data_IF_891300910258
#
_entry.id   IF_891300910258
#
_cell.length_a   1.000
_cell.length_b   1.000
_cell.length_c   1.000
_cell.angle_alpha   90.00
_cell.angle_beta   90.00
_cell.angle_gamma   90.00
#
_symmetry.space_group_name_H-M   'P 1'
#
loop_
_entity.id
_entity.type
_entity.pdbx_description
1 polymer ?
#
# COMPACT_ATOMS: atom_id res chain seq x y z
N UNK A 1 -6.66 13.15 10.08
CA UNK A 1 -6.22 12.26 8.72
C UNK A 1 -4.84 12.00 9.04
N UNK A 2 -5.05 10.56 8.74
CA UNK A 2 -3.29 9.86 8.99
C UNK A 2 -2.79 10.14 7.26
N UNK A 3 -1.55 10.20 7.86
CA UNK A 3 -0.52 10.77 6.28
C UNK A 3 0.30 9.23 6.08
N UNK A 4 0.43 8.52 4.64
CA UNK A 4 1.25 7.27 4.55
C UNK A 4 1.94 7.96 3.55
N UNK A 5 3.03 7.22 2.98
CA UNK A 5 3.65 7.32 1.98
C UNK A 5 4.37 5.78 1.26
N UNK A 6 4.47 5.87 0.21
CA UNK A 6 5.30 4.90 -0.55
C UNK A 6 6.93 4.76 -0.54
N UNK A 7 7.08 4.04 0.00
CA UNK A 7 8.96 4.05 0.18
C UNK A 7 9.31 3.65 -1.88
N UNK A 8 10.37 4.33 -2.03
CA UNK A 8 11.38 3.26 -3.32
C UNK A 8 12.11 1.98 -3.16
N UNK A 9 10.90 1.53 -3.72
CA UNK A 9 11.03 -0.12 -3.82
C UNK A 9 11.52 -1.11 -4.97
N UNK A 10 11.58 -0.29 -5.90
CA UNK A 10 11.70 -0.78 -7.69
C UNK A 10 13.23 -0.29 -7.69
N UNK A 11 14.17 -1.05 -8.57
CA UNK A 11 15.19 -0.32 -9.39
C UNK A 11 14.74 0.87 -10.20
N UNK A 12 13.64 1.08 -10.27
CA UNK A 12 13.13 2.09 -11.21
C UNK A 12 12.51 3.44 -9.87
N UNK A 13 13.17 3.36 -9.02
CA UNK A 13 12.09 4.34 -7.83
C UNK A 13 12.67 5.41 -7.89
N UNK A 14 14.24 5.56 -7.71
CA UNK A 14 15.15 6.73 -7.33
C UNK A 14 15.69 6.92 -9.01
N UNK A 15 17.16 6.76 -9.07
CA UNK A 15 17.93 6.42 -9.93
C UNK A 15 18.06 5.34 -11.08
N UNK A 16 17.39 5.03 -12.30
CA UNK A 16 17.23 4.28 -12.51
C UNK A 16 17.98 3.41 -13.53
N UNK A 17 19.23 4.06 -13.29
CA UNK A 17 20.37 3.58 -13.74
C UNK A 17 21.59 2.68 -13.29
N UNK A 18 20.98 2.11 -11.56
CA UNK A 18 21.42 1.31 -11.03
C UNK A 18 20.33 0.64 -10.38
N UNK A 19 20.74 -0.32 -9.86
CA UNK A 19 19.51 -1.49 -9.01
C UNK A 19 19.16 -0.78 -7.29
N UNK A 20 18.18 -0.41 -6.74
CA UNK A 20 17.57 -0.10 -5.76
C UNK A 20 18.37 -0.83 -4.49
N UNK A 21 18.92 -0.08 -3.63
CA UNK A 21 19.71 -0.98 -2.30
C UNK A 21 18.61 -0.63 -0.94
N UNK A 22 18.89 -1.67 -0.42
CA UNK A 22 18.23 -1.38 1.11
C UNK A 22 18.89 -0.13 2.02
N UNK A 23 19.87 0.78 1.55
CA UNK A 23 20.32 1.94 2.00
C UNK A 23 19.65 2.77 1.75
N UNK A 24 19.31 3.10 0.30
CA UNK A 24 18.09 3.69 -0.54
C UNK A 24 16.52 3.34 0.54
N UNK A 25 16.55 2.83 0.66
CA UNK A 25 14.92 2.23 0.79
C UNK A 25 14.87 3.23 2.79
N UNK A 26 16.18 2.50 3.31
CA UNK A 26 16.62 3.25 4.58
C UNK A 26 16.26 5.22 4.98
N UNK A 27 17.05 5.43 3.85
CA UNK A 27 17.56 6.91 4.11
C UNK A 27 16.25 7.31 3.26
N UNK A 28 15.29 7.10 2.30
CA UNK A 28 14.12 7.23 2.46
C UNK A 28 12.98 7.05 3.55
N UNK A 29 12.98 6.16 4.47
CA UNK A 29 12.12 5.71 5.63
C UNK A 29 12.52 6.78 6.86
N UNK A 30 13.98 7.13 6.80
CA UNK A 30 13.77 8.07 7.79
C UNK A 30 13.79 9.46 7.25
N UNK A 31 13.88 10.05 6.21
CA UNK A 31 13.68 11.23 5.86
C UNK A 31 11.56 11.32 6.10
N UNK A 32 11.07 9.88 5.77
CA UNK A 32 9.52 10.03 5.96
C UNK A 32 9.23 10.69 7.44
N UNK A 33 9.85 9.31 8.13
CA UNK A 33 9.53 9.64 9.31
C UNK A 33 9.92 11.10 10.18
N UNK A 34 10.92 11.56 9.98
CA UNK A 34 11.71 13.03 10.27
C UNK A 34 11.09 14.12 9.84
N UNK A 35 10.21 13.81 8.75
CA UNK A 35 9.29 14.96 8.31
C UNK A 35 7.82 15.09 8.66
N UNK A 36 7.69 13.65 9.57
CA UNK A 36 6.57 13.69 10.44
C UNK A 36 5.32 12.60 9.55
N UNK A 37 5.47 11.72 8.48
CA UNK A 37 4.39 10.93 7.78
C UNK A 37 4.45 9.73 9.06
N UNK A 38 2.77 9.25 9.03
CA UNK A 38 2.55 8.39 10.09
C UNK A 38 2.70 6.76 9.63
N UNK A 39 3.27 6.80 8.12
CA UNK A 39 2.84 5.38 7.49
C UNK A 39 4.27 4.84 6.72
N UNK A 40 4.68 4.19 6.22
CA UNK A 40 5.55 3.84 5.07
C UNK A 40 4.85 2.69 4.73
N UNK A 41 5.21 2.61 3.36
CA UNK A 41 4.51 1.08 2.22
C UNK A 41 5.72 0.49 1.71
N UNK A 42 5.33 -0.52 1.12
CA UNK A 42 6.41 -1.05 0.46
C UNK A 42 5.34 -2.08 -0.32
N UNK A 43 5.39 -2.89 -1.51
CA UNK A 43 5.10 -3.88 -2.42
C UNK A 43 5.30 -4.52 -2.46
N UNK A 44 4.82 -5.98 -3.50
CA UNK A 44 4.62 -7.40 -2.91
C UNK A 44 5.29 -7.74 -4.69
N UNK A 45 5.99 -7.15 -5.72
CA UNK A 45 5.95 -7.87 -6.58
C UNK A 45 7.04 -8.17 -7.12
N UNK A 46 7.16 -9.26 -7.59
CA UNK A 46 9.22 -9.58 -8.29
C UNK A 46 9.07 -8.95 -8.87
N UNK A 47 8.70 -8.31 -10.15
CA UNK A 47 8.72 -7.14 -11.03
C UNK A 47 7.95 -6.20 -11.34
N UNK A 48 8.29 -5.36 -11.89
CA UNK A 48 7.26 -4.44 -12.28
C UNK A 48 7.82 -3.57 -13.66
N UNK A 49 6.81 -3.89 -14.78
CA UNK A 49 6.59 -3.14 -16.09
C UNK A 49 6.15 -2.01 -16.48
N UNK A 50 6.63 -1.02 -16.35
CA UNK A 50 6.49 0.32 -16.98
C UNK A 50 5.73 0.91 -18.08
N UNK A 51 5.62 -0.15 -18.89
CA UNK A 51 5.17 -0.31 -20.09
C UNK A 51 3.48 0.31 -19.66
N UNK A 52 2.87 0.02 -18.92
CA UNK A 52 1.35 0.22 -18.88
C UNK A 52 1.34 1.76 -17.80
N UNK A 53 2.55 2.11 -17.26
CA UNK A 53 2.50 3.52 -17.18
C UNK A 53 3.23 4.72 -17.82
N UNK A 54 3.95 4.27 -19.14
CA UNK A 54 4.02 5.09 -20.27
C UNK A 54 2.82 6.22 -20.95
N UNK A 55 3.59 7.79 -21.24
CA UNK A 55 2.52 8.19 -21.55
C UNK A 55 2.43 8.30 -23.22
N UNK A 56 2.83 7.88 -23.86
CA UNK A 56 2.83 7.80 -25.34
C UNK A 56 2.06 6.36 -26.24
N UNK A 57 1.27 6.19 -26.88
CA UNK A 57 0.66 5.20 -27.56
C UNK A 57 1.78 4.44 -28.20
N UNK A 58 2.75 5.61 -28.96
CA UNK A 58 3.59 5.49 -29.80
C UNK A 58 5.19 5.33 -28.97
N UNK A 59 5.14 5.42 -27.42
CA UNK A 59 6.47 4.67 -26.72
C UNK A 59 6.24 3.33 -27.03
N UNK A 60 7.48 2.97 -27.82
CA UNK A 60 7.83 1.37 -27.34
C UNK A 60 8.03 0.91 -26.56
N UNK A 61 6.64 0.46 -25.93
CA UNK A 61 6.15 -0.41 -24.33
C UNK A 61 7.10 -1.87 -24.70
N UNK A 62 7.56 -2.26 -25.58
CA UNK A 62 8.63 -3.73 -25.73
C UNK A 62 10.01 -3.57 -25.69
N UNK A 63 10.05 -1.69 -24.93
CA UNK A 63 11.86 -1.74 -24.03
C UNK A 63 11.89 -1.05 -22.82
N UNK A 64 10.18 -1.59 -22.16
CA UNK A 64 10.86 -1.29 -21.10
C UNK A 64 11.32 -2.19 -19.93
N UNK A 65 12.38 -2.52 -19.85
CA UNK A 65 12.90 -3.62 -18.68
C UNK A 65 11.98 -3.82 -17.51
N UNK A 66 11.99 -5.34 -17.24
CA UNK A 66 10.89 -5.33 -15.64
C UNK A 66 11.92 -5.12 -15.00
N UNK A 67 11.83 -4.35 -13.89
CA UNK A 67 12.26 -3.58 -12.77
C UNK A 67 12.20 -4.65 -11.64
N UNK A 68 13.01 -5.12 -10.72
CA UNK A 68 13.23 -5.62 -9.89
C UNK A 68 12.71 -5.19 -8.43
N UNK A 69 12.55 -5.80 -7.75
CA UNK A 69 12.34 -5.47 -6.16
C UNK A 69 13.11 -5.73 -5.32
N UNK A 70 12.91 -5.60 -3.79
CA UNK A 70 13.75 -5.62 -2.85
C UNK A 70 12.46 -6.47 -2.15
N UNK A 71 12.13 -8.09 -1.33
CA UNK A 71 11.26 -8.50 -0.42
C UNK A 71 10.48 -7.88 0.86
N UNK A 72 9.58 -7.80 0.78
CA UNK A 72 8.38 -6.74 1.33
C UNK A 72 8.98 -6.80 2.65
N UNK A 73 8.67 -8.11 3.18
CA UNK A 73 8.69 -8.31 4.46
C UNK A 73 10.23 -8.16 5.49
N UNK A 74 10.84 -8.38 4.54
CA UNK A 74 12.84 -9.01 4.68
C UNK A 74 13.01 -7.17 4.73
N UNK A 75 12.90 -6.32 3.99
CA UNK A 75 12.88 -5.19 4.20
C UNK A 75 12.13 -4.75 5.35
N UNK A 76 11.11 -4.80 5.52
CA UNK A 76 9.94 -4.08 6.82
C UNK A 76 11.07 -4.22 8.10
N UNK A 77 11.22 -5.85 8.01
CA UNK A 77 12.30 -6.22 9.04
C UNK A 77 13.16 -5.45 9.59
N UNK A 78 13.92 -5.39 8.46
CA UNK A 78 15.20 -4.26 8.61
C UNK A 78 15.18 -3.05 9.00
N UNK A 79 13.91 -2.54 8.33
CA UNK A 79 13.51 -0.91 8.80
C UNK A 79 13.27 -0.57 10.35
N UNK A 80 12.66 -1.76 10.66
CA UNK A 80 11.80 -2.07 12.49
C UNK A 80 12.65 -1.48 13.19
N UNK A 81 13.96 -1.68 13.63
CA UNK A 81 15.32 -1.72 14.00
C UNK A 81 15.54 0.18 14.35
N UNK A 82 15.59 0.54 12.84
CA UNK A 82 16.16 2.04 12.24
C UNK A 82 15.13 2.97 12.31
N UNK A 83 13.99 2.30 12.64
CA UNK A 83 12.70 3.89 12.89
C UNK A 83 12.39 3.34 13.81
N UNK A 84 11.40 4.81 14.81
CA UNK A 84 10.79 4.56 15.70
C UNK A 84 9.43 4.78 16.26
N UNK A 85 8.63 5.44 15.21
CA UNK A 85 7.08 5.85 15.51
C UNK A 85 6.55 5.41 14.40
N UNK A 86 7.26 5.37 13.18
CA UNK A 86 5.94 5.45 11.78
C UNK A 86 5.66 3.51 11.63
N UNK A 87 4.86 3.85 11.66
CA UNK A 87 3.69 2.18 11.02
C UNK A 87 4.57 1.87 9.69
N UNK A 88 4.58 0.62 9.72
CA UNK A 88 5.40 -0.02 8.98
C UNK A 88 4.27 -1.06 7.61
N UNK A 89 4.09 -0.82 6.66
CA UNK A 89 3.17 -1.53 5.96
C UNK A 89 3.35 -1.95 4.58
N UNK A 90 2.43 -2.93 4.38
CA UNK A 90 2.57 -3.73 2.95
C UNK A 90 1.57 -2.89 1.91
N UNK A 91 1.65 -2.49 1.13
CA UNK A 91 0.77 -1.96 -0.51
C UNK A 91 0.70 -3.07 -1.33
N UNK A 92 -0.01 -4.28 -1.23
CA UNK A 92 -0.39 -4.82 -0.44
C UNK A 92 0.78 -6.89 -0.62
N UNK A 93 0.76 -7.13 -0.03
CA UNK A 93 1.45 -8.65 -0.42
C UNK A 93 0.61 -9.72 -1.37
N UNK A 94 0.97 -9.45 -2.17
CA UNK A 94 0.35 -11.26 -3.28
C UNK A 94 0.00 -12.50 -2.48
N UNK A 95 -1.22 -12.26 -1.84
CA UNK A 95 -1.62 -13.70 -1.06
C UNK A 95 -1.42 -15.12 -1.88
N UNK A 96 -1.04 -15.72 -2.85
CA UNK A 96 -0.19 -16.65 -4.02
C UNK A 96 1.34 -16.79 -3.72
N UNK A 97 2.33 -15.77 -2.99
CA UNK A 97 3.30 -16.09 -3.31
C UNK A 97 3.99 -16.44 -1.65
N UNK A 98 2.64 -16.38 -0.68
CA UNK A 98 3.63 -17.19 0.17
C UNK A 98 2.42 -17.61 1.43
N UNK A 99 2.98 -18.73 1.85
CA UNK A 99 2.03 -19.67 2.68
C UNK A 99 1.69 -19.09 3.49
N UNK A 100 0.27 -18.53 4.15
CA UNK A 100 -0.78 -17.69 4.91
C UNK A 100 0.12 -18.55 6.30
N UNK A 101 0.78 -19.39 7.15
CA UNK A 101 1.36 -19.85 8.24
C UNK A 101 3.06 -18.70 8.21
N UNK A 102 3.89 -18.63 7.30
CA UNK A 102 5.02 -18.34 6.67
C UNK A 102 4.47 -16.89 6.97
N UNK A 103 3.86 -16.17 6.21
CA UNK A 103 3.37 -14.96 6.59
C UNK A 103 2.84 -13.69 7.76
N UNK A 104 2.20 -15.32 8.49
CA UNK A 104 1.87 -14.95 9.79
C UNK A 104 3.12 -14.96 10.71
N UNK A 105 4.23 -15.75 10.80
CA UNK A 105 5.33 -16.40 11.97
C UNK A 105 6.46 -14.91 11.43
N UNK A 106 6.33 -14.61 10.34
CA UNK A 106 7.03 -13.15 9.57
C UNK A 106 6.46 -12.15 10.17
N UNK A 107 5.11 -11.79 10.03
CA UNK A 107 4.48 -10.82 10.48
C UNK A 107 4.66 -10.59 11.98
N UNK A 108 4.14 -11.71 12.74
CA UNK A 108 4.63 -11.30 13.80
C UNK A 108 6.20 -11.28 14.59
N UNK A 109 6.99 -11.78 13.87
CA UNK A 109 8.31 -11.54 14.22
C UNK A 109 8.44 -9.72 13.84
N UNK A 110 7.99 -9.36 12.52
CA UNK A 110 8.43 -7.88 12.38
C UNK A 110 7.95 -7.26 13.09
N UNK A 111 6.37 -7.12 13.75
CA UNK A 111 5.60 -6.50 14.93
C UNK A 111 6.50 -6.51 16.13
N UNK A 112 6.91 -7.94 16.57
CA UNK A 112 7.80 -7.30 17.45
C UNK A 112 9.04 -7.20 17.69
N UNK A 113 9.44 -7.18 16.90
CA UNK A 113 11.06 -6.23 16.64
C UNK A 113 10.79 -4.70 16.75
N UNK A 114 9.77 -4.37 15.82
CA UNK A 114 8.97 -2.72 15.61
C UNK A 114 8.23 -2.34 16.92
N UNK A 115 7.71 -3.64 17.83
CA UNK A 115 6.84 -2.93 19.00
C UNK A 115 5.79 -2.48 18.49
N UNK A 116 5.01 -3.45 17.73
CA UNK A 116 3.69 -3.38 17.13
C UNK A 116 3.47 -2.03 16.22
N UNK A 117 4.38 -1.94 15.13
CA UNK A 117 3.81 -0.77 14.10
C UNK A 117 4.06 -1.73 13.09
N UNK A 118 3.59 -2.90 12.82
CA UNK A 118 3.66 -3.44 11.58
C UNK A 118 1.80 -3.54 11.42
N UNK A 119 1.51 -2.96 9.75
CA UNK A 119 0.20 -3.22 9.51
C UNK A 119 0.40 -3.97 8.16
N UNK A 120 -0.49 -5.26 8.21
CA UNK A 120 -0.74 -5.95 7.10
C UNK A 120 -1.39 -6.02 6.10
N UNK A 121 -1.42 -5.07 4.83
CA UNK A 121 -1.64 -5.65 3.77
C UNK A 121 -1.37 -6.87 2.63
N UNK A 122 -3.10 -6.98 2.64
CA UNK A 122 -3.03 -8.33 1.49
C UNK A 122 -4.15 -8.30 0.48
N UNK A 123 -3.57 -9.08 -0.87
CA UNK A 123 -4.44 -8.75 -1.90
C UNK A 123 -4.52 -10.26 -2.72
N UNK A 124 -5.37 -10.44 -3.61
CA UNK A 124 -5.61 -10.99 -4.14
C UNK A 124 -4.13 -11.50 -5.70
N UNK A 125 -3.45 -10.74 -5.71
CA UNK A 125 -2.71 -10.68 -6.46
C UNK A 125 -3.17 -10.49 -8.26
N UNK A 126 -2.49 -9.43 -8.97
CA UNK A 126 -2.97 -8.96 -10.70
C UNK A 126 -1.96 -9.05 -11.64
N UNK A 127 -0.76 -9.63 -11.12
CA UNK A 127 -0.01 -9.03 -12.11
C UNK A 127 0.50 -10.21 -12.31
N UNK A 128 0.41 -10.85 -13.85
CA UNK A 128 0.19 -12.17 -13.97
C UNK A 128 2.11 -12.11 -14.42
N UNK A 129 2.97 -11.32 -14.46
CA UNK A 129 4.65 -11.80 -14.81
C UNK A 129 5.31 -12.70 -13.54
N UNK A 130 4.61 -11.86 -12.24
CA UNK A 130 5.09 -12.41 -10.38
C UNK A 130 4.71 -14.04 -10.67
N UNK A 131 3.54 -14.25 -11.21
CA UNK A 131 2.98 -16.12 -10.98
C UNK A 131 3.90 -16.67 -12.52
N UNK A 132 4.10 -16.18 -13.52
CA UNK A 132 5.57 -16.55 -14.51
C UNK A 132 6.62 -17.02 -14.29
N UNK A 133 7.54 -15.96 -13.02
CA UNK A 133 8.57 -16.09 -12.52
C UNK A 133 8.25 -17.03 -11.32
N UNK A 134 7.89 -16.99 -10.51
CA UNK A 134 7.40 -17.79 -9.49
C UNK A 134 7.26 -19.79 -9.96
N UNK A 135 7.15 -19.85 -11.35
CA UNK A 135 6.64 -21.05 -11.71
C UNK A 135 5.55 -21.37 -12.12
N UNK A 136 4.48 -20.75 -11.30
CA UNK A 136 2.92 -21.15 -11.84
C UNK A 136 2.43 -20.23 -12.53
N UNK A 137 0.96 -20.58 -12.88
CA UNK A 137 -0.23 -19.58 -13.51
C UNK A 137 -1.12 -19.10 -12.46
N UNK A 138 -0.95 -17.76 -13.07
CA UNK A 138 -1.93 -16.58 -12.13
C UNK A 138 -3.46 -17.77 -12.55
N UNK A 139 -4.23 -17.74 -11.22
CA UNK A 139 -5.49 -18.49 -11.26
C UNK A 139 -6.35 -17.46 -11.92
N UNK A 140 -7.67 -18.08 -12.15
CA UNK A 140 -8.99 -16.97 -12.19
C UNK A 140 -9.15 -16.48 -10.92
N UNK A 141 -9.93 -14.96 -11.78
CA UNK A 141 -10.35 -14.38 -10.56
C UNK A 141 -10.99 -14.91 -9.29
N UNK A 142 -12.10 -15.71 -9.30
CA UNK A 142 -12.58 -15.91 -8.44
C UNK A 142 -12.18 -17.56 -7.61
N UNK A 143 -10.79 -17.91 -8.29
CA UNK A 143 -10.21 -18.89 -6.79
C UNK A 143 -9.24 -18.08 -6.38
N UNK A 144 -8.28 -16.95 -7.17
CA UNK A 144 -7.63 -15.76 -6.09
C UNK A 144 -8.47 -15.23 -4.95
N UNK A 145 -9.82 -15.11 -5.12
CA UNK A 145 -10.58 -14.69 -3.71
C UNK A 145 -10.88 -15.56 -2.91
N UNK A 146 -10.99 -16.59 -3.63
CA UNK A 146 -11.18 -18.11 -2.46
C UNK A 146 -9.95 -18.51 -1.75
N UNK A 147 -8.47 -18.40 -2.43
CA UNK A 147 -7.76 -18.26 -1.60
C UNK A 147 -7.35 -17.50 -0.66
N UNK A 148 -7.44 -16.22 -0.91
CA UNK A 148 -7.40 -14.71 -0.12
C UNK A 148 -8.53 -15.38 1.14
N UNK A 149 -10.20 -15.62 0.86
CA UNK A 149 -10.46 -15.96 1.68
C UNK A 149 -9.89 -16.92 3.21
N UNK A 150 -9.31 -18.18 2.37
CA UNK A 150 -8.47 -19.07 3.42
C UNK A 150 -8.06 -18.49 4.17
N UNK A 151 -6.72 -18.31 3.43
CA UNK A 151 -5.85 -17.51 3.64
C UNK A 151 -5.75 -16.34 5.00
N UNK A 152 -6.89 -14.96 4.65
CA UNK A 152 -7.25 -14.48 5.38
C UNK A 152 -8.04 -15.02 6.89
N UNK A 153 -8.77 -16.27 6.95
CA UNK A 153 -8.89 -17.07 8.07
C UNK A 153 -7.95 -17.58 8.68
N UNK A 154 -7.14 -17.93 8.25
CA UNK A 154 -6.03 -18.39 9.11
C UNK A 154 -5.29 -17.54 9.52
N UNK A 155 -4.79 -16.29 8.72
CA UNK A 155 -3.77 -15.48 9.83
C UNK A 155 -5.20 -14.46 10.68
N UNK A 156 -5.98 -14.21 10.69
CA UNK A 156 -6.92 -14.19 11.87
C UNK A 156 -6.91 -14.83 12.94
N UNK A 157 -7.01 -16.23 12.72
CA UNK A 157 -7.01 -17.20 13.72
C UNK A 157 -5.79 -17.27 14.39
N UNK A 158 -4.46 -17.40 13.57
CA UNK A 158 -3.31 -17.29 14.05
C UNK A 158 -2.87 -16.11 15.04
N UNK A 159 -2.97 -14.89 14.79
CA UNK A 159 -2.91 -13.28 15.20
C UNK A 159 -4.26 -13.44 16.12
N UNK A 160 -5.59 -14.05 16.34
CA UNK A 160 -5.91 -14.70 17.58
C UNK A 160 -5.09 -15.12 18.73
N UNK A 161 -4.15 -15.43 18.47
CA UNK A 161 -3.34 -16.49 19.58
C UNK A 161 -4.30 -18.22 19.33
N UNK A 162 -5.04 -18.20 18.69
CA UNK A 162 -5.52 -19.40 18.61
C UNK A 162 -4.53 -20.86 17.61
N UNK A 163 -4.98 -22.12 18.19
CA UNK A 163 -4.54 -23.30 17.47
C UNK A 163 -4.68 -23.50 16.29
N UNK A 164 -4.38 -23.22 15.23
CA UNK A 164 -4.65 -23.60 14.05
C UNK A 164 -5.18 -24.87 13.33
N UNK A 165 -5.95 -25.53 13.31
CA UNK A 165 -6.12 -26.89 11.94
C UNK A 165 -7.19 -26.31 11.40
N UNK A 166 -7.01 -26.12 10.02
CA UNK A 166 -7.26 -25.97 8.69
C UNK A 166 -7.21 -26.73 7.79
N UNK A 167 -8.10 -27.16 7.51
CA UNK A 167 -8.50 -28.29 6.07
C UNK A 167 -9.12 -27.18 4.95
N UNK A 168 -8.64 -26.57 4.28
CA UNK A 168 -9.42 -25.92 2.93
C UNK A 168 -9.10 -26.44 2.14
N UNK A 169 -9.59 -25.90 0.89
CA UNK A 169 -9.61 -26.15 -0.72
C UNK A 169 -8.27 -26.26 -1.40
N UNK A 170 -7.27 -24.73 -0.82
CA UNK A 170 -6.05 -24.48 -1.23
C UNK A 170 -5.02 -24.34 -0.31
N UNK A 171 -5.30 -24.59 1.44
CA UNK A 171 -4.56 -24.71 2.36
C UNK A 171 -4.98 -25.51 3.46
N UNK A 172 -3.69 -26.27 3.85
CA UNK A 172 -4.28 -27.19 4.95
C UNK A 172 -3.02 -27.04 6.07
N UNK A 173 -3.62 -27.01 6.99
CA UNK A 173 -2.53 -26.28 8.17
C UNK A 173 -3.06 -27.26 9.72
N UNK A 174 -2.18 -27.57 10.47
CA UNK A 174 -2.28 -28.93 11.47
C UNK A 174 -1.67 -28.50 12.43
N UNK A 175 -1.94 -28.05 13.99
CA UNK A 175 -1.53 -27.37 14.89
C UNK A 175 -0.46 -26.37 14.81
N UNK A 176 -1.00 -25.54 13.49
CA UNK A 176 0.06 -24.10 13.36
C UNK A 176 -0.50 -23.34 14.47
N UNK A 177 0.89 -22.69 15.32
CA UNK A 177 0.76 -21.56 16.14
C UNK A 177 1.91 -20.34 16.11
N UNK A 178 1.12 -19.07 16.63
CA UNK A 178 2.47 -18.25 17.08
C UNK A 178 3.11 -18.26 18.00
N UNK A 179 2.61 -18.94 18.99
CA UNK A 179 3.11 -18.72 20.30
C UNK A 179 2.93 -20.11 21.31
N UNK A 180 4.17 -20.69 21.89
CA UNK A 180 3.99 -21.96 22.53
C UNK A 180 2.98 -21.17 24.12
N UNK A 181 1.79 -22.02 24.12
CA UNK A 181 0.85 -21.80 25.88
C UNK A 181 1.92 -22.44 26.82
N UNK A 182 2.12 -21.23 27.29
CA UNK A 182 3.17 -20.69 28.49
C UNK A 182 2.01 -21.02 29.78
N UNK A 183 2.10 -21.56 30.72
CA UNK A 183 1.11 -21.86 31.28
C UNK A 183 -0.58 -21.97 31.44
N UNK A 184 -0.62 -23.06 30.20
CA UNK A 184 -1.84 -23.16 29.30
C UNK A 184 -2.77 -22.15 28.38
N UNK A 185 -2.00 -20.77 28.66
CA UNK A 185 -2.76 -20.06 27.51
C UNK A 185 -1.77 -19.05 26.05
N UNK A 186 -2.06 -19.77 25.46
CA UNK A 186 -1.80 -19.02 24.45
C UNK A 186 -1.83 -17.59 24.20
N UNK A 187 -0.12 -16.89 24.34
CA UNK A 187 -0.32 -15.29 24.39
C UNK A 187 0.01 -14.59 23.15
N UNK A 188 -1.08 -13.94 22.92
CA UNK A 188 -1.28 -13.20 21.81
C UNK A 188 -0.04 -12.44 21.91
N UNK A 189 0.89 -12.25 21.21
CA UNK A 189 1.98 -10.53 21.12
C UNK A 189 1.46 -9.95 20.57
N UNK A 190 1.85 -9.12 19.89
CA UNK A 190 1.10 -7.19 19.56
C UNK A 190 0.13 -7.14 18.64
N UNK A 191 -1.13 -6.53 18.30
CA UNK A 191 -2.19 -6.88 17.57
C UNK A 191 -1.50 -6.75 15.74
N UNK A 192 -1.69 -7.10 14.88
CA UNK A 192 -1.82 -6.95 13.40
C UNK A 192 -2.74 -6.44 13.03
N UNK A 193 -2.92 -4.93 12.59
CA UNK A 193 -3.71 -4.80 11.77
C UNK A 193 -3.63 -5.08 10.53
N UNK A 194 -4.90 -6.07 9.70
CA UNK A 194 -4.96 -7.12 8.65
C UNK A 194 -5.73 -5.91 7.62
N UNK A 195 -5.25 -5.49 6.57
CA UNK A 195 -5.97 -4.64 5.23
C UNK A 195 -6.06 -5.14 4.29
N UNK A 196 -7.24 -5.53 3.40
CA UNK A 196 -7.33 -5.69 2.43
C UNK A 196 -7.25 -4.56 0.95
N UNK A 197 -6.35 -5.22 -0.16
CA UNK A 197 -6.16 -4.04 -1.45
C UNK A 197 -7.02 -4.24 -2.34
N UNK A 198 -8.25 -3.55 -2.68
CA UNK A 198 -8.63 -3.94 -4.18
C UNK A 198 -10.49 -3.10 -4.39
N UNK A 199 -10.77 -3.34 -5.20
CA UNK A 199 -12.10 -2.77 -5.39
C UNK A 199 -13.67 -3.71 -5.70
N UNK A 200 -13.09 -5.13 -6.05
CA UNK A 200 -14.31 -5.62 -6.15
C UNK A 200 -15.52 -5.78 -5.24
N UNK A 201 -16.15 -6.17 -5.70
CA UNK A 201 -17.38 -6.63 -4.57
C UNK A 201 -17.41 -7.75 -3.92
N UNK A 202 -16.83 -9.11 -4.54
CA UNK A 202 -16.43 -10.15 -4.04
C UNK A 202 -15.18 -9.63 -2.54
N UNK A 203 -14.34 -9.07 -3.07
CA UNK A 203 -12.92 -8.53 -2.06
C UNK A 203 -13.79 -7.71 -1.02
N UNK A 204 -14.64 -6.61 -1.55
CA UNK A 204 -15.80 -5.86 -0.04
C UNK A 204 -16.34 -6.90 0.82
N UNK A 205 -16.45 -8.24 0.34
CA UNK A 205 -17.32 -9.19 1.24
C UNK A 205 -16.15 -9.92 2.08
N UNK A 206 -14.91 -9.89 1.51
CA UNK A 206 -13.70 -10.29 2.25
C UNK A 206 -13.35 -9.76 3.59
N UNK A 207 -13.27 -7.79 2.99
CA UNK A 207 -12.94 -6.86 3.91
C UNK A 207 -14.04 -7.11 5.13
N UNK A 208 -15.15 -6.90 4.51
CA UNK A 208 -16.64 -6.78 5.25
C UNK A 208 -15.78 -8.01 6.95
N UNK A 209 -15.62 -9.33 6.56
CA UNK A 209 -15.83 -10.04 7.28
C UNK A 209 -14.65 -10.48 8.05
N UNK A 210 -13.49 -9.71 7.31
CA UNK A 210 -11.95 -10.32 7.83
C UNK A 210 -11.18 -9.18 8.32
N UNK A 211 -11.18 -8.24 7.72
CA UNK A 211 -10.21 -7.54 7.55
C UNK A 211 -10.17 -6.12 8.72
N UNK A 212 -9.52 -5.91 9.16
CA UNK A 212 -9.62 -4.60 10.14
C UNK A 212 -9.88 -3.44 9.28
N UNK A 213 -9.40 -3.25 8.06
CA UNK A 213 -9.87 -2.08 7.02
C UNK A 213 -9.57 -2.26 5.78
N UNK A 214 -9.76 -1.65 4.69
CA UNK A 214 -9.76 -1.54 3.31
C UNK A 214 -8.88 -0.52 2.83
N UNK A 215 -7.99 -1.10 1.80
CA UNK A 215 -7.09 -0.09 1.02
C UNK A 215 -7.70 0.09 -0.29
N UNK A 216 -7.77 1.08 -1.34
CA UNK A 216 -7.75 1.09 -2.91
C UNK A 216 -6.66 2.33 -2.98
N UNK A 217 -6.45 2.15 -4.87
CA UNK A 217 -5.26 2.72 -5.23
C UNK A 217 -5.61 2.26 -6.87
N UNK A 218 -5.04 3.23 -7.78
CA UNK A 218 -4.59 4.50 -7.64
C UNK A 218 -5.52 5.58 -8.91
N UNK A 219 -5.17 6.37 -8.79
CA UNK A 219 -6.10 7.32 -9.54
C UNK A 219 -7.82 7.54 -9.53
N UNK A 220 -8.07 7.76 -8.17
CA UNK A 220 -9.85 7.69 -7.70
C UNK A 220 -10.58 9.07 -8.28
N UNK A 221 -11.69 9.23 -8.81
CA UNK A 221 -12.23 10.06 -8.90
C UNK A 221 -13.76 9.88 -7.67
N UNK A 222 -14.26 10.87 -6.93
CA UNK A 222 -14.55 10.90 -5.76
C UNK A 222 -16.27 10.37 -5.56
N UNK A 223 -16.75 10.21 -7.01
CA UNK A 223 -17.97 8.84 -7.06
C UNK A 223 -17.83 8.19 -7.32
N UNK A 224 -16.42 7.73 -8.10
CA UNK A 224 -16.23 6.27 -7.92
C UNK A 224 -15.90 5.49 -6.90
N UNK A 225 -14.99 6.48 -5.96
CA UNK A 225 -14.94 5.94 -4.57
C UNK A 225 -16.44 5.85 -3.83
N UNK A 226 -16.99 6.87 -3.48
CA UNK A 226 -18.54 6.56 -2.80
C UNK A 226 -19.17 6.03 -3.41
N UNK A 227 -19.36 5.19 -4.62
CA UNK A 227 -20.04 3.62 -4.75
C UNK A 227 -19.39 2.71 -4.22
N UNK A 228 -18.19 2.66 -3.82
CA UNK A 228 -17.34 1.04 -3.54
C UNK A 228 -17.45 1.37 -1.92
N UNK A 229 -17.52 2.57 -1.18
CA UNK A 229 -17.66 2.82 -0.18
C UNK A 229 -19.43 2.23 0.57
N UNK A 230 -20.40 2.75 -0.70
CA UNK A 230 -21.95 2.19 -0.24
C UNK A 230 -21.69 0.59 -0.41
N UNK A 231 -20.71 -0.04 -1.36
CA UNK A 231 -21.10 -1.42 -1.47
C UNK A 231 -20.24 -1.87 -0.22
N UNK A 232 -19.22 -1.38 0.16
CA UNK A 232 -18.61 -1.80 1.83
C UNK A 232 -19.18 -2.12 2.61
N UNK A 233 -20.47 -0.79 2.89
CA UNK A 233 -22.20 -0.94 3.83
C UNK A 233 -22.60 -1.75 3.44
N UNK A 234 -23.21 -1.71 2.43
CA UNK A 234 -23.74 -3.32 1.86
C UNK A 234 -22.55 -4.42 2.50
N UNK A 235 -21.79 -4.84 1.92
CA UNK A 235 -20.92 -5.65 3.05
C UNK A 235 -20.96 -6.36 4.30
N UNK A 236 -20.63 -5.01 5.05
CA UNK A 236 -20.86 -5.14 6.36
C UNK A 236 -22.23 -5.16 6.83
N UNK A 237 -23.51 -4.84 6.38
CA UNK A 237 -24.21 -4.63 7.05
C UNK A 237 -24.74 -6.50 7.02
N UNK A 238 -24.48 -7.44 6.02
CA UNK A 238 -24.80 -8.85 5.30
C UNK A 238 -24.10 -9.32 6.47
N UNK A 239 -22.75 -9.24 7.36
CA UNK A 239 -22.25 -9.86 7.98
C UNK A 239 -22.21 -9.09 9.40
N UNK A 240 -23.33 -8.62 9.45
CA UNK A 240 -24.17 -7.77 11.27
C UNK A 240 -22.69 -7.09 11.85
N UNK A 241 -22.08 -6.29 10.86
CA UNK A 241 -20.83 -5.31 10.98
C UNK A 241 -21.20 -3.84 10.76
N UNK A 242 -20.48 -3.29 11.58
CA UNK A 242 -20.84 -1.47 11.94
C UNK A 242 -19.58 -1.27 10.90
N UNK A 243 -19.92 -0.65 9.72
CA UNK A 243 -18.86 0.10 8.33
C UNK A 243 -17.77 0.83 9.04
N UNK A 244 -18.41 1.84 10.32
CA UNK A 244 -18.00 2.81 10.66
C UNK A 244 -16.69 2.33 11.17
N UNK A 245 -16.43 0.75 11.88
CA UNK A 245 -15.51 -0.43 12.28
C UNK A 245 -14.55 -0.69 10.99
N UNK A 246 -14.38 -0.53 10.27
CA UNK A 246 -13.39 -0.69 8.94
C UNK A 246 -13.22 0.96 8.52
N UNK A 247 -11.77 0.78 8.90
CA UNK A 247 -10.63 1.44 8.51
C UNK A 247 -10.14 1.43 7.00
N UNK A 248 -10.61 2.53 6.77
CA UNK A 248 -10.17 3.12 4.87
C UNK A 248 -8.91 3.69 4.96
N UNK A 249 -8.16 3.33 4.02
CA UNK A 249 -7.01 4.09 3.34
C UNK A 249 -7.10 3.98 1.77
N UNK A 250 -6.38 5.22 1.40
CA UNK A 250 -6.91 5.26 -0.05
C UNK A 250 -5.05 6.05 -0.44
N UNK A 251 -5.05 4.88 -1.42
CA UNK A 251 -3.42 5.28 -2.31
C UNK A 251 -3.76 6.44 -3.89
N UNK A 252 -3.34 7.61 -3.25
CA UNK A 252 -3.17 8.29 -4.55
C UNK A 252 -1.62 9.11 -5.02
N UNK A 253 -1.54 9.08 -6.59
CA UNK A 253 -0.52 9.83 -7.11
C UNK A 253 -0.39 11.15 -6.58
N UNK A 254 0.65 11.94 -5.80
CA UNK A 254 0.46 13.36 -4.95
C UNK A 254 1.31 13.86 -5.55
N UNK A 255 1.13 15.10 -6.02
CA UNK A 255 1.99 16.49 -6.44
C UNK A 255 1.35 17.63 -5.36
N UNK A 256 2.18 18.24 -4.99
CA UNK A 256 1.86 20.07 -4.09
C UNK A 256 2.80 20.53 -4.16
N UNK A 257 1.96 21.68 -4.16
CA UNK A 257 3.03 22.83 -4.29
C UNK A 257 2.39 24.10 -3.22
N UNK A 258 3.31 25.10 -2.63
CA UNK A 258 2.83 26.65 -2.30
C UNK A 258 1.70 27.13 -3.48
N UNK A 259 2.09 27.49 -4.61
CA UNK A 259 2.00 27.90 -5.71
C UNK A 259 1.81 26.95 -7.11
N UNK A 260 0.91 27.93 -8.42
CA UNK A 260 0.95 26.77 -9.54
C UNK A 260 1.84 26.67 -10.38
N UNK A 261 2.91 28.02 -10.09
CA UNK A 261 4.04 28.30 -10.81
C UNK A 261 4.99 26.61 -10.17
N UNK A 262 4.99 26.95 -8.76
CA UNK A 262 5.90 25.85 -7.96
C UNK A 262 5.56 24.63 -8.21
N UNK A 263 3.80 24.29 -8.33
CA UNK A 263 3.44 23.07 -8.86
C UNK A 263 3.93 22.93 -10.27
N UNK A 264 4.14 23.49 -11.24
CA UNK A 264 4.68 23.80 -12.58
C UNK A 264 6.23 23.07 -12.41
N UNK A 265 6.88 23.70 -11.68
CA UNK A 265 8.32 23.22 -11.56
C UNK A 265 8.66 22.17 -11.03
N UNK A 266 7.99 21.81 -9.58
CA UNK A 266 7.97 20.19 -9.38
C UNK A 266 7.53 18.95 -10.52
N UNK A 267 6.54 19.77 -11.21
CA UNK A 267 5.95 18.47 -12.77
C UNK A 267 7.25 18.27 -12.78
N UNK A 268 7.58 19.73 -13.33
CA UNK A 268 9.10 19.58 -14.55
C UNK A 268 9.75 18.51 -13.80
N UNK A 269 9.91 19.09 -12.76
CA UNK A 269 11.30 18.01 -12.07
C UNK A 269 10.47 16.51 -12.28
N UNK A 270 9.43 16.31 -11.68
CA UNK A 270 9.32 14.73 -11.56
C UNK A 270 9.37 14.59 -12.92
N UNK A 271 9.04 15.13 -14.27
CA UNK A 271 9.40 13.98 -15.47
C UNK A 271 10.77 14.13 -15.77
N UNK A 272 11.81 15.03 -15.25
CA UNK A 272 13.15 14.78 -14.95
C UNK A 272 13.63 13.27 -14.32
N UNK A 273 12.84 13.30 -13.48
CA UNK A 273 13.15 11.94 -12.68
C UNK A 273 12.76 10.73 -13.16
N UNK A 274 11.77 11.07 -13.84
CA UNK A 274 11.07 9.79 -14.17
C UNK A 274 11.83 8.81 -14.74
N UNK A 275 11.62 7.27 -14.78
CA UNK A 275 12.00 6.30 -15.76
C UNK A 275 11.93 6.65 -17.51
N UNK A 276 12.45 6.66 -18.67
CA UNK A 276 12.33 7.11 -19.87
C UNK A 276 11.15 6.69 -20.53
N UNK A 277 10.59 7.47 -20.98
CA UNK A 277 9.36 7.17 -21.74
C UNK A 277 7.79 7.05 -20.33
N UNK A 278 7.70 6.93 -19.81
CA UNK A 278 7.05 7.25 -18.55
C UNK A 278 6.38 8.50 -18.03
N UNK A 279 7.26 9.61 -18.31
CA UNK A 279 6.67 10.98 -18.25
C UNK A 279 6.09 11.87 -20.04
N UNK A 280 6.45 10.72 -21.07
CA UNK A 280 6.47 11.28 -22.31
C UNK A 280 4.67 11.44 -22.54
N UNK A 281 4.83 13.01 -23.28
CA UNK A 281 3.27 13.10 -23.26
C UNK A 281 2.39 13.12 -22.23
N UNK A 282 3.38 13.50 -21.30
CA UNK A 282 2.43 13.94 -19.84
C UNK A 282 1.98 15.50 -19.83
N UNK A 283 1.02 16.13 -19.57
CA UNK A 283 1.12 17.02 -19.15
C UNK A 283 0.04 17.75 -17.49
N UNK A 284 0.57 18.59 -16.71
CA UNK A 284 -0.27 18.66 -15.69
C UNK A 284 -1.67 18.92 -15.23
N UNK A 285 -2.27 19.22 -16.35
CA UNK A 285 -3.50 19.61 -16.05
C UNK A 285 -4.41 18.03 -16.76
N UNK A 286 -4.09 17.51 -17.35
CA UNK A 286 -4.49 16.17 -17.75
C UNK A 286 -3.99 14.87 -16.32
N UNK A 287 -3.02 15.02 -15.83
CA UNK A 287 -2.52 14.51 -14.97
C UNK A 287 -3.23 14.48 -13.61
N UNK A 288 -3.64 16.07 -13.30
CA UNK A 288 -4.31 16.10 -11.63
C UNK A 288 -6.02 15.66 -11.54
N UNK A 289 -6.39 14.62 -12.92
CA UNK A 289 -7.41 14.02 -13.21
C UNK A 289 -7.33 12.51 -11.89
N UNK A 290 -8.02 12.25 -10.51
CA UNK A 290 -8.99 11.05 -9.91
C UNK A 290 -7.10 11.44 -9.21
N UNK A 291 -6.08 12.63 -9.07
CA UNK A 291 -5.15 12.58 -8.17
C UNK A 291 -5.26 13.74 -7.14
N UNK A 292 -4.11 13.63 -6.41
CA UNK A 292 -3.86 14.76 -4.85
C UNK A 292 -3.09 15.36 -5.87
N UNK A 293 -3.14 16.41 -6.29
CA UNK A 293 -2.28 17.30 -7.08
C UNK A 293 -3.43 18.43 -6.91
N UNK A 294 -2.24 19.57 -7.04
CA UNK A 294 -3.06 21.36 -6.83
C UNK A 294 -1.98 21.80 -5.83
N UNK A 295 -2.48 22.96 -5.76
CA UNK A 295 -1.77 24.11 -4.55
C UNK A 295 -1.89 23.18 -3.22
N UNK A 296 -1.25 24.06 -1.94
CA UNK A 296 -1.66 23.33 -0.63
C UNK A 296 -2.96 23.52 0.02
N UNK A 297 -3.55 24.65 -0.72
CA UNK A 297 -5.25 24.98 0.03
C UNK A 297 -6.10 24.14 -1.26
N UNK A 298 -5.96 23.97 -2.13
CA UNK A 298 -6.52 22.93 -3.43
C UNK A 298 -6.54 21.40 -3.02
N UNK A 299 -5.42 21.63 -2.27
CA UNK A 299 -5.11 19.78 -1.78
C UNK A 299 -5.82 19.68 -0.40
N UNK A 300 -6.34 20.67 0.41
CA UNK A 300 -6.73 20.74 1.43
C UNK A 300 -7.87 20.09 1.34
N UNK A 301 -8.29 21.31 0.25
CA UNK A 301 -10.24 20.99 0.26
C UNK A 301 -10.50 19.62 -0.77
N UNK A 302 -9.53 18.86 -1.10
CA UNK A 302 -9.98 17.58 -1.61
C UNK A 302 -9.10 16.80 -0.68
N UNK A 303 -8.73 16.90 0.28
CA UNK A 303 -8.27 15.80 1.83
C UNK A 303 -9.66 15.77 2.47
N UNK A 304 -9.80 17.21 2.45
CA UNK A 304 -11.32 17.27 3.44
C UNK A 304 -12.50 16.86 2.61
N UNK A 305 -12.67 16.49 1.24
CA UNK A 305 -14.03 15.83 0.19
C UNK A 305 -13.29 14.47 0.76
N UNK A 306 -12.05 13.85 0.95
CA UNK A 306 -12.00 12.54 0.71
C UNK A 306 -12.59 11.97 2.36
N UNK A 307 -11.84 12.53 3.59
CA UNK A 307 -12.33 12.56 5.07
C UNK A 307 -13.62 12.80 5.08
N UNK A 308 -14.55 13.16 4.55
CA UNK A 308 -15.88 13.19 4.41
C UNK A 308 -16.71 12.01 3.82
N UNK A 309 -16.44 11.07 2.71
CA UNK A 309 -16.12 9.82 2.53
C UNK A 309 -15.51 9.12 3.35
N UNK A 310 -15.12 9.07 4.33
CA UNK A 310 -14.57 8.34 5.42
C UNK A 310 -13.45 7.83 5.40
N UNK A 311 -12.39 8.31 4.36
CA UNK A 311 -11.21 7.98 4.08
C UNK A 311 -10.45 8.48 5.72
N UNK A 312 -9.15 7.45 6.28
CA UNK A 312 -9.08 7.81 7.25
C UNK A 312 -7.30 7.73 7.25
N UNK A 313 -6.72 7.63 6.66
CA UNK A 313 -5.74 7.83 5.84
C UNK A 313 -5.45 7.47 4.42
N UNK A 314 -4.56 8.95 3.75
CA UNK A 314 -4.17 9.26 2.19
C UNK A 314 -2.45 8.78 2.57
N UNK A 315 -2.64 7.73 1.77
CA UNK A 315 -1.10 7.29 1.00
C UNK A 315 -0.58 7.65 -0.15
N UNK A 316 0.18 8.28 -0.23
CA UNK A 316 0.91 9.10 -1.30
C UNK A 316 2.18 8.84 -2.17
N UNK A 317 1.98 8.58 -3.54
CA UNK A 317 2.95 8.27 -3.69
C UNK A 317 3.99 9.39 -5.29
N UNK A 318 4.56 9.65 -4.97
CA UNK A 318 5.22 11.46 -5.48
C UNK A 318 5.79 10.83 -6.86
N UNK A 319 5.40 10.20 -7.84
CA UNK A 319 5.84 10.02 -8.98
C UNK A 319 4.88 9.36 -9.94
N UNK A 320 4.66 9.23 -11.06
CA UNK A 320 4.03 8.77 -11.94
C UNK A 320 3.76 7.54 -12.12
N UNK A 321 4.79 6.45 -11.94
CA UNK A 321 4.53 5.11 -11.68
C UNK A 321 4.48 4.28 -10.23
N UNK A 322 3.89 3.71 -9.79
CA UNK A 322 3.64 3.13 -8.15
C UNK A 322 5.11 2.72 -7.67
N UNK A 323 5.35 3.61 -6.10
CA UNK A 323 6.97 3.48 -5.76
C UNK A 323 7.86 4.34 -6.49
N UNK A 324 7.75 5.13 -7.62
CA UNK A 324 8.44 5.98 -7.72
C UNK A 324 8.53 7.35 -6.96
N UNK A 325 9.67 7.30 -6.39
CA UNK A 325 10.02 8.35 -5.16
C UNK A 325 10.54 9.70 -6.16
N UNK A 326 11.59 9.62 -7.01
CA UNK A 326 12.78 10.39 -7.58
C UNK A 326 13.46 10.73 -6.71
N UNK A 327 13.24 11.28 -5.28
CA UNK A 327 14.70 11.71 -4.24
C UNK A 327 13.59 12.19 -3.00
N UNK A 328 14.93 11.88 -2.22
CA UNK A 328 14.62 12.21 -0.72
C UNK A 328 13.60 13.87 -0.48
N UNK A 329 14.47 14.63 -0.97
CA UNK A 329 14.03 15.91 -0.92
C UNK A 329 12.36 16.06 -1.36
N UNK A 330 12.18 15.23 -2.47
CA UNK A 330 10.79 15.38 -2.84
C UNK A 330 9.67 15.18 -1.50
N UNK A 331 10.20 13.57 -0.62
CA UNK A 331 9.34 13.35 0.47
C UNK A 331 9.20 14.50 1.61
N UNK A 332 10.76 15.16 1.96
CA UNK A 332 10.74 16.31 2.70
C UNK A 332 9.23 17.30 1.61
N UNK A 333 9.48 17.77 0.91
CA UNK A 333 8.77 18.65 0.67
C UNK A 333 7.31 18.32 0.43
N UNK A 334 6.66 17.55 -0.10
CA UNK A 334 5.58 16.70 0.06
C UNK A 334 5.20 16.41 1.25
N UNK A 335 5.65 15.93 2.39
CA UNK A 335 5.47 16.24 3.83
C UNK A 335 5.06 17.27 4.54
N UNK A 336 5.98 18.18 4.27
CA UNK A 336 5.74 19.77 4.55
C UNK A 336 4.80 20.30 4.20
N UNK A 337 4.06 20.23 2.75
CA UNK A 337 2.93 21.13 2.30
C UNK A 337 1.93 20.06 2.23
N UNK A 338 1.56 18.81 2.64
CA UNK A 338 0.38 17.71 3.04
C UNK A 338 0.23 18.31 5.16
N UNK A 339 1.24 18.68 5.60
CA UNK A 339 0.87 18.74 6.67
C UNK A 339 0.39 20.09 6.70
N UNK A 340 0.93 21.23 6.26
CA UNK A 340 0.04 22.34 6.15
C UNK A 340 -1.02 22.29 5.52
N UNK A 341 -1.48 21.43 4.58
CA UNK A 341 -3.17 21.01 3.96
C UNK A 341 -3.79 20.39 4.94
N UNK A 342 -3.45 19.50 6.01
CA UNK A 342 -4.00 18.69 7.32
C UNK A 342 -4.39 19.93 7.87
N UNK A 343 -3.71 20.88 8.18
CA UNK A 343 -3.99 22.01 9.06
C UNK A 343 -4.75 23.12 8.59
N UNK A 344 -4.97 23.44 7.35
CA UNK A 344 -5.79 24.24 6.51
C UNK A 344 -7.39 23.26 6.77
N UNK A 345 -7.39 22.86 6.46
CA UNK A 345 -8.49 21.06 6.26
C UNK A 345 -9.51 21.43 7.78
N UNK A 346 -8.52 21.40 8.90
CA UNK A 346 -8.90 20.87 10.30
C UNK A 346 -8.74 19.56 10.20
N UNK A 347 -7.72 18.70 9.80
CA UNK A 347 -7.28 17.32 9.65
C UNK A 347 -6.39 16.94 10.82
N UNK A 348 -6.03 17.68 11.59
CA UNK A 348 -4.98 17.51 12.18
C UNK A 348 -5.63 16.32 13.51
N UNK A 349 -4.31 15.49 14.00
CA UNK A 349 -5.07 14.59 14.86
C UNK A 349 -4.70 15.07 16.00
#
# INVERSE_FOLDING_TARGET
>A
MRLGITLPHYDYSLDSSKPISFSDVASAAKASESVGFDAIYVSDHLTLDLGKYGGSPDSNAECFPQFQSLDPLSTLAALAPITEKITLGTLVLCEALRHPVMTAAIADTISDISGGRLALGLGAGWHEPDYEIYGTKMPAVGERMSRLTENMKILRSLFNGELQNFDGEFYSTHGATLSSPIDGEAKSRLPIPLFIGGKGDRLLRIVARYADGWNTCWAFEFDGYSERVDSLHRACEKYDRDPGSVYQSLGLYCLVADTEKELDEYFTRMCELSPRGVADGKDLESWRKGRLVGTTEQVAEQMAHWANLGVKEIIVNPGFAPFHVGSNDIIEHLGNCLHKACEIADLTN
#
